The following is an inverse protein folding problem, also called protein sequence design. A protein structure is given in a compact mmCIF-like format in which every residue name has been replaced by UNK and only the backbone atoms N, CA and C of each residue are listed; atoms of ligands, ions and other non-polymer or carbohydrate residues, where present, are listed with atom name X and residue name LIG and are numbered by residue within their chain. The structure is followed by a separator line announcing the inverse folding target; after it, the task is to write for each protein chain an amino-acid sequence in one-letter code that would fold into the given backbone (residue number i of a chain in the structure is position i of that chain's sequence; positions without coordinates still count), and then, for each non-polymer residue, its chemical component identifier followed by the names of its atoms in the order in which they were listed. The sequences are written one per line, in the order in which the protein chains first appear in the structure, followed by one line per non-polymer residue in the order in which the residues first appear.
data_IF_464061001871
#
_entry.id   IF_464061001871
#
_cell.length_a   1.000
_cell.length_b   1.000
_cell.length_c   1.000
_cell.angle_alpha   90.00
_cell.angle_beta   90.00
_cell.angle_gamma   90.00
#
_symmetry.space_group_name_H-M   'P 1'
#
loop_
_entity.id
_entity.type
_entity.pdbx_description
1 polymer ?
#
# COMPACT_ATOMS: atom_id res chain seq x y z
N UNK A 1 -82.17 36.88 30.26
CA UNK A 1 -81.71 36.84 28.95
C UNK A 1 -80.05 36.09 28.78
N UNK A 2 -79.93 34.45 28.23
CA UNK A 2 -78.93 34.00 28.15
C UNK A 2 -78.40 33.97 26.36
N UNK A 3 -77.15 35.11 26.18
CA UNK A 3 -76.79 34.78 25.13
C UNK A 3 -75.90 33.45 24.13
N UNK A 4 -76.34 32.78 23.31
CA UNK A 4 -75.49 31.67 23.01
C UNK A 4 -74.62 31.83 22.37
N UNK A 5 -73.22 32.14 22.66
CA UNK A 5 -71.60 32.59 21.72
C UNK A 5 -71.64 31.01 21.04
N UNK A 6 -72.16 30.19 19.58
CA UNK A 6 -71.24 29.58 18.78
C UNK A 6 -69.73 30.09 18.29
N UNK A 7 -69.12 28.66 19.38
CA UNK A 7 -67.80 28.71 18.40
C UNK A 7 -67.92 28.32 16.68
N UNK A 8 -67.31 28.96 15.84
CA UNK A 8 -66.94 28.37 14.00
C UNK A 8 -65.26 27.54 14.79
N UNK A 9 -65.06 26.55 14.68
CA UNK A 9 -64.00 26.07 14.67
C UNK A 9 -64.10 25.87 12.79
N UNK A 10 -62.57 27.25 12.36
CA UNK A 10 -62.11 26.84 11.01
C UNK A 10 -60.86 25.57 11.15
N UNK A 11 -61.33 24.50 10.12
CA UNK A 11 -60.62 22.97 9.94
C UNK A 11 -59.17 24.07 9.01
N UNK A 12 -58.43 23.98 9.21
CA UNK A 12 -57.40 24.83 8.05
C UNK A 12 -56.60 23.33 7.79
N UNK A 13 -56.70 22.74 6.68
CA UNK A 13 -56.19 21.78 6.06
C UNK A 13 -55.09 22.50 5.28
N UNK A 14 -53.82 21.70 6.13
CA UNK A 14 -52.68 21.84 5.22
C UNK A 14 -52.55 20.88 4.26
N UNK A 15 -52.44 21.46 3.18
CA UNK A 15 -51.74 20.42 1.97
C UNK A 15 -50.37 20.80 2.21
N UNK A 16 -50.14 19.50 1.93
CA UNK A 16 -48.98 18.98 2.12
C UNK A 16 -48.90 18.81 0.74
N UNK A 17 -47.94 19.49 0.52
CA UNK A 17 -47.61 19.72 -1.14
C UNK A 17 -46.33 17.88 -1.24
N UNK A 18 -46.50 17.49 -2.17
CA UNK A 18 -45.46 16.35 -2.28
C UNK A 18 -43.92 17.08 -2.73
N UNK A 19 -43.45 16.33 -1.63
CA UNK A 19 -41.63 16.74 -1.50
C UNK A 19 -41.04 16.35 -3.65
N UNK A 20 -41.24 17.52 -4.50
CA UNK A 20 -39.82 16.57 -5.46
C UNK A 20 -39.09 15.88 -4.30
N UNK A 21 -39.00 14.40 -5.35
CA UNK A 21 -37.73 13.73 -4.92
C UNK A 21 -36.91 14.67 -5.81
N UNK A 22 -36.20 15.25 -5.92
CA UNK A 22 -35.10 15.62 -6.72
C UNK A 22 -34.65 14.08 -6.95
N UNK A 23 -34.63 13.36 -8.07
CA UNK A 23 -33.92 12.14 -8.50
C UNK A 23 -32.22 13.11 -8.55
N UNK A 24 -31.47 12.18 -7.77
CA UNK A 24 -30.41 12.35 -8.37
C UNK A 24 -30.08 12.30 -9.41
N UNK A 25 -29.35 12.67 -10.27
CA UNK A 25 -28.67 12.71 -11.57
C UNK A 25 -27.64 11.75 -11.68
N UNK A 26 -28.02 11.16 -12.73
CA UNK A 26 -27.53 9.20 -12.56
C UNK A 26 -25.99 9.94 -13.31
N UNK A 27 -24.79 9.03 -12.72
CA UNK A 27 -23.62 9.34 -12.82
C UNK A 27 -23.17 8.33 -13.99
N UNK A 28 -22.71 9.24 -15.35
CA UNK A 28 -22.61 8.95 -16.87
C UNK A 28 -21.10 8.04 -16.36
N UNK A 29 -20.66 6.76 -16.50
CA UNK A 29 -19.50 5.99 -16.27
C UNK A 29 -18.57 6.17 -17.78
N UNK A 30 -19.54 5.86 -18.72
CA UNK A 30 -19.47 5.66 -20.09
C UNK A 30 -18.46 4.14 -19.81
N UNK A 31 -17.50 3.65 -20.56
CA UNK A 31 -16.57 2.76 -20.76
C UNK A 31 -15.80 2.54 -19.66
N UNK A 32 -15.52 3.34 -18.67
CA UNK A 32 -15.08 2.91 -18.11
C UNK A 32 -15.28 1.91 -16.51
N UNK A 33 -14.05 1.34 -16.20
CA UNK A 33 -14.79 -0.05 -15.20
C UNK A 33 -15.14 0.95 -13.90
N UNK A 34 -15.73 0.87 -12.65
CA UNK A 34 -15.59 1.19 -11.77
C UNK A 34 -15.54 -0.01 -10.46
N UNK A 35 -15.52 0.51 -9.07
CA UNK A 35 -15.88 -0.52 -8.26
C UNK A 35 -16.24 0.21 -7.55
N UNK A 36 -17.50 -0.79 -6.45
CA UNK A 36 -18.12 -0.35 -5.22
C UNK A 36 -17.24 -0.17 -3.83
N UNK A 37 -15.98 0.14 -4.09
CA UNK A 37 -15.10 0.51 -2.96
C UNK A 37 -15.38 2.03 -2.06
N UNK A 38 -16.64 2.53 -2.39
CA UNK A 38 -16.90 4.24 -1.03
C UNK A 38 -18.57 4.46 -2.07
N UNK A 39 -19.02 5.13 -2.08
CA UNK A 39 -20.49 5.58 -1.64
C UNK A 39 -20.83 6.10 -2.64
N UNK A 40 -19.93 6.15 -4.18
CA UNK A 40 -19.99 7.39 -5.28
C UNK A 40 -20.97 6.84 -6.33
N UNK A 41 -21.01 5.28 -6.58
CA UNK A 41 -22.16 4.77 -7.51
C UNK A 41 -23.47 4.12 -6.51
N UNK A 42 -23.15 4.62 -5.54
CA UNK A 42 -24.19 4.22 -4.84
C UNK A 42 -25.68 5.47 -4.15
N UNK A 43 -26.48 5.41 -4.61
CA UNK A 43 -27.37 6.29 -4.25
C UNK A 43 -28.55 5.43 -3.13
N UNK A 44 -28.45 4.82 -2.66
CA UNK A 44 -29.20 3.49 -1.39
C UNK A 44 -29.14 2.29 -1.65
N UNK A 45 -28.86 2.07 -0.14
CA UNK A 45 -28.85 0.99 -0.05
C UNK A 45 -30.49 0.16 0.58
N UNK A 46 -31.19 -0.67 0.03
CA UNK A 46 -32.10 -0.66 0.56
C UNK A 46 -32.30 -2.58 0.82
N UNK A 47 -33.51 -3.19 2.00
CA UNK A 47 -33.21 -3.65 2.50
C UNK A 47 -31.79 -4.33 3.46
N UNK A 48 -31.37 -5.70 3.12
CA UNK A 48 -30.33 -6.20 3.31
C UNK A 48 -28.97 -6.11 2.91
N UNK A 49 -29.30 -5.09 1.77
CA UNK A 49 -27.90 -4.23 1.50
C UNK A 49 -26.89 -4.08 1.77
N UNK A 50 -25.82 -4.12 2.05
CA UNK A 50 -24.44 -3.61 2.38
C UNK A 50 -23.48 -3.99 1.84
N UNK A 51 -22.12 -3.29 1.89
CA UNK A 51 -20.74 -3.45 1.36
C UNK A 51 -20.07 -3.74 2.92
N UNK A 52 -19.38 -4.63 2.08
CA UNK A 52 -18.58 -5.31 2.68
C UNK A 52 -17.15 -5.61 2.11
N UNK A 53 -16.16 -5.58 2.54
CA UNK A 53 -14.50 -6.10 2.59
C UNK A 53 -14.09 -7.37 2.00
N UNK A 54 -14.19 -8.22 1.12
CA UNK A 54 -14.05 -9.32 0.65
C UNK A 54 -12.60 -9.55 1.39
N UNK A 55 -12.06 -10.59 2.13
CA UNK A 55 -11.17 -11.42 2.50
C UNK A 55 -10.08 -12.55 1.01
N UNK A 56 -8.86 -11.56 0.98
CA UNK A 56 -8.34 -12.81 0.23
C UNK A 56 -7.64 -13.83 0.83
N UNK A 57 -8.15 -15.61 -0.14
CA UNK A 57 -7.86 -16.30 0.29
C UNK A 57 -6.41 -16.83 -0.13
N UNK A 58 -5.81 -17.55 1.18
CA UNK A 58 -4.16 -17.82 1.54
C UNK A 58 -3.88 -18.46 0.19
N UNK A 59 -2.88 -18.63 -0.31
CA UNK A 59 -2.13 -19.59 -1.65
C UNK A 59 -0.55 -19.88 -0.65
N UNK A 60 0.16 -20.00 -1.81
CA UNK A 60 1.57 -20.54 -1.67
C UNK A 60 2.28 -19.89 -0.87
N UNK A 61 3.39 -20.10 -0.44
CA UNK A 61 4.38 -19.14 -0.02
C UNK A 61 5.49 -19.01 -1.48
N UNK A 62 5.83 -17.66 -1.31
CA UNK A 62 6.14 -17.46 -2.94
C UNK A 62 7.52 -17.45 -2.90
N UNK A 63 8.38 -17.11 -1.83
CA UNK A 63 9.38 -16.49 -1.16
C UNK A 63 9.70 -17.24 -0.01
N UNK A 64 11.02 -17.57 0.54
CA UNK A 64 11.74 -17.89 2.23
C UNK A 64 12.97 -16.92 1.24
N UNK A 65 13.34 -15.89 2.58
CA UNK A 65 14.23 -15.10 3.18
C UNK A 65 15.14 -16.02 3.56
N UNK A 66 15.86 -17.31 3.71
CA UNK A 66 16.82 -18.29 3.96
C UNK A 66 18.32 -17.89 3.93
N UNK A 67 18.67 -17.08 2.80
CA UNK A 67 20.13 -17.07 2.50
C UNK A 67 20.77 -16.36 3.55
N UNK A 68 21.91 -16.56 3.56
CA UNK A 68 22.57 -15.82 4.72
C UNK A 68 23.06 -14.31 4.60
N UNK A 69 22.55 -13.47 3.46
CA UNK A 69 22.55 -12.30 3.95
C UNK A 69 21.07 -11.57 3.80
N UNK A 70 19.99 -12.58 4.21
CA UNK A 70 18.41 -12.52 4.27
C UNK A 70 18.11 -12.72 5.96
N UNK A 71 17.18 -13.22 6.18
CA UNK A 71 16.83 -13.47 7.58
C UNK A 71 15.46 -13.15 7.98
N UNK A 72 15.07 -13.32 9.04
CA UNK A 72 13.81 -13.47 9.88
C UNK A 72 13.65 -11.90 9.85
N UNK A 73 13.83 -11.04 9.64
CA UNK A 73 13.27 -9.65 9.51
C UNK A 73 13.18 -9.12 8.16
N UNK A 74 13.46 -9.57 7.35
CA UNK A 74 12.84 -9.28 5.53
C UNK A 74 11.72 -8.91 5.33
N UNK A 75 11.73 -7.54 4.98
CA UNK A 75 10.36 -6.91 4.37
C UNK A 75 10.24 -6.10 4.15
N UNK A 76 9.17 -4.81 3.19
CA UNK A 76 8.96 -3.96 2.53
C UNK A 76 9.12 -4.61 1.14
N UNK A 77 8.35 -5.64 1.05
CA UNK A 77 8.10 -6.24 -0.35
C UNK A 77 7.29 -5.15 -1.49
N UNK A 78 8.02 -4.49 -2.61
CA UNK A 78 7.22 -3.93 -3.58
C UNK A 78 7.42 -4.92 -4.75
N UNK A 79 6.13 -5.14 -5.34
CA UNK A 79 5.93 -6.34 -6.32
C UNK A 79 5.22 -5.48 -7.35
N UNK A 80 5.31 -5.41 -8.86
CA UNK A 80 5.06 -5.50 -9.96
C UNK A 80 5.10 -6.12 -11.75
N UNK A 81 4.29 -6.05 -12.15
CA UNK A 81 4.42 -6.75 -13.50
C UNK A 81 5.24 -5.59 -14.39
N UNK A 82 6.17 -6.38 -14.91
CA UNK A 82 6.99 -5.38 -16.12
C UNK A 82 7.05 -6.37 -17.41
N UNK A 83 5.84 -6.16 -18.17
CA UNK A 83 5.98 -6.92 -19.33
C UNK A 83 5.44 -8.61 -18.83
N UNK A 84 6.08 -9.44 -19.26
CA UNK A 84 6.61 -10.91 -19.24
C UNK A 84 6.96 -11.28 -17.59
N UNK A 85 7.63 -10.42 -16.80
CA UNK A 85 8.34 -10.79 -16.02
C UNK A 85 7.46 -9.91 -14.64
N UNK A 86 7.43 -10.19 -13.38
CA UNK A 86 6.89 -9.72 -12.02
C UNK A 86 8.51 -9.41 -11.59
N UNK A 87 8.38 -8.18 -10.84
CA UNK A 87 9.89 -7.94 -9.78
C UNK A 87 9.72 -7.42 -9.22
N UNK A 88 10.11 -7.90 -7.84
CA UNK A 88 10.04 -8.21 -6.49
C UNK A 88 11.41 -7.31 -5.64
N UNK A 89 10.64 -6.18 -5.00
CA UNK A 89 12.28 -6.12 -4.32
C UNK A 89 11.77 -6.13 -2.55
N UNK A 90 12.99 -6.09 -2.27
CA UNK A 90 13.19 -6.40 -0.71
C UNK A 90 13.73 -5.87 0.10
N UNK A 91 13.52 -5.59 1.67
CA UNK A 91 14.95 -5.47 2.40
C UNK A 91 14.92 -6.75 2.95
N UNK A 92 16.73 -7.26 3.44
CA UNK A 92 17.10 -7.83 3.59
C UNK A 92 17.69 -7.86 4.76
N UNK A 93 17.10 -8.22 5.68
CA UNK A 93 18.03 -8.49 7.47
C UNK A 93 17.63 -9.15 8.26
N UNK A 94 18.38 -9.71 9.12
CA UNK A 94 17.89 -10.58 10.06
C UNK A 94 18.60 -10.15 11.55
N UNK A 95 17.58 -10.54 12.28
CA UNK A 95 17.54 -9.89 13.63
C UNK A 95 17.84 -10.69 15.10
N UNK A 96 18.96 -11.59 15.93
CA UNK A 96 19.17 -12.03 17.04
C UNK A 96 18.14 -11.58 17.84
N UNK A 97 16.65 -12.05 18.10
CA UNK A 97 15.80 -11.91 19.29
C UNK A 97 16.36 -11.83 20.75
N UNK A 98 17.07 -12.95 20.75
CA UNK A 98 18.04 -13.32 22.40
C UNK A 98 18.68 -11.78 23.03
N UNK A 99 20.08 -11.39 21.82
CA UNK A 99 20.70 -10.93 22.02
C UNK A 99 20.58 -9.45 21.31
N UNK A 100 19.58 -8.99 21.12
CA UNK A 100 19.05 -8.11 20.54
C UNK A 100 19.47 -7.41 19.72
N UNK A 101 20.68 -8.00 18.61
CA UNK A 101 21.40 -7.29 17.51
C UNK A 101 21.25 -7.78 15.96
N UNK A 102 21.07 -7.09 15.00
CA UNK A 102 21.39 -7.21 13.80
C UNK A 102 22.67 -7.79 13.80
N UNK A 103 22.18 -8.99 12.97
CA UNK A 103 23.12 -9.79 12.84
C UNK A 103 24.37 -9.74 11.67
N UNK A 104 23.82 -8.76 10.43
CA UNK A 104 24.42 -7.98 9.43
C UNK A 104 23.95 -6.89 9.12
N UNK A 105 24.59 -6.00 8.14
CA UNK A 105 23.58 -4.94 7.53
C UNK A 105 22.77 -5.18 6.76
N UNK A 106 21.85 -3.65 6.40
CA UNK A 106 20.59 -4.40 5.92
C UNK A 106 20.91 -4.35 4.47
N UNK A 107 20.29 -4.91 3.81
CA UNK A 107 20.45 -4.75 2.11
C UNK A 107 19.41 -4.63 1.50
N UNK A 108 19.06 -4.19 0.87
CA UNK A 108 17.95 -4.64 -0.82
C UNK A 108 18.24 -5.79 -1.44
N UNK A 109 17.16 -6.11 -1.56
CA UNK A 109 17.54 -7.82 -2.60
C UNK A 109 16.73 -7.78 -3.52
N UNK A 110 16.62 -8.57 -4.76
CA UNK A 110 16.25 -8.88 -6.03
C UNK A 110 15.41 -10.27 -6.18
N UNK A 111 14.39 -10.31 -6.32
CA UNK A 111 13.57 -11.61 -6.84
C UNK A 111 13.16 -11.01 -8.13
N UNK A 112 12.77 -12.28 -9.35
CA UNK A 112 11.68 -11.92 -10.15
C UNK A 112 10.83 -13.75 -10.53
N UNK A 113 9.80 -13.17 -11.23
CA UNK A 113 8.89 -14.40 -11.31
C UNK A 113 8.51 -14.29 -12.80
N UNK A 114 8.01 -15.64 -13.39
CA UNK A 114 7.12 -15.54 -14.81
C UNK A 114 6.04 -15.69 -14.57
N UNK A 115 5.41 -15.68 -13.53
CA UNK A 115 3.92 -15.91 -13.39
C UNK A 115 3.27 -15.64 -11.98
N UNK A 116 4.81 -14.55 -11.66
CA UNK A 116 4.00 -13.69 -10.05
C UNK A 116 3.61 -14.83 -8.78
N UNK A 117 4.31 -16.49 -9.30
CA UNK A 117 4.00 -16.73 -8.00
C UNK A 117 5.66 -17.78 -7.77
N UNK A 118 5.89 -18.67 -8.93
CA UNK A 118 7.46 -19.17 -8.48
C UNK A 118 8.40 -17.90 -8.71
N UNK A 119 8.65 -17.55 -7.53
CA UNK A 119 10.17 -16.37 -7.61
C UNK A 119 11.42 -17.08 -7.74
N UNK A 120 12.05 -16.43 -8.16
CA UNK A 120 13.82 -16.86 -8.03
C UNK A 120 14.38 -15.77 -7.73
N UNK A 121 15.67 -16.36 -7.02
CA UNK A 121 16.75 -15.02 -6.60
C UNK A 121 18.02 -15.03 -7.65
N UNK A 122 17.50 -14.18 -8.74
CA UNK A 122 19.32 -14.54 -9.87
C UNK A 122 20.34 -14.02 -9.06
N UNK A 123 21.46 -15.01 -9.25
CA UNK A 123 22.68 -13.87 -9.05
C UNK A 123 23.15 -13.17 -9.86
N UNK A 124 23.27 -12.15 -9.39
CA UNK A 124 23.41 -10.30 -10.03
C UNK A 124 24.84 -9.92 -9.74
N UNK A 125 25.94 -10.42 -9.14
CA UNK A 125 27.17 -10.03 -9.00
C UNK A 125 27.75 -8.59 -8.99
N UNK A 126 26.77 -8.11 -8.40
CA UNK A 126 26.72 -6.30 -8.04
C UNK A 126 27.63 -6.10 -6.50
N UNK A 127 27.09 -7.31 -5.48
CA UNK A 127 27.49 -6.49 -4.61
C UNK A 127 28.25 -7.83 -3.54
N UNK A 128 29.48 -7.59 -3.40
CA UNK A 128 30.30 -8.76 -2.41
C UNK A 128 29.54 -8.76 -0.60
N UNK A 129 29.28 -9.56 -0.43
CA UNK A 129 29.44 -10.36 0.73
C UNK A 129 29.78 -11.36 1.38
N UNK A 130 30.42 -11.82 1.94
CA UNK A 130 31.05 -12.51 2.70
C UNK A 130 32.34 -13.30 1.27
N UNK A 131 32.69 -12.52 1.11
CA UNK A 131 34.04 -12.92 -0.30
C UNK A 131 33.19 -13.25 -1.49
N UNK A 132 31.99 -13.04 -1.54
CA UNK A 132 31.53 -13.60 -2.72
C UNK A 132 30.44 -12.09 -3.50
N UNK A 133 30.09 -12.84 -4.83
CA UNK A 133 29.54 -11.85 -5.16
C UNK A 133 27.90 -12.99 -5.57
N UNK A 134 28.04 -13.82 -5.65
CA UNK A 134 26.91 -14.82 -6.09
C UNK A 134 25.44 -14.61 -4.77
N UNK A 135 24.86 -13.51 -5.53
CA UNK A 135 23.94 -13.17 -4.68
C UNK A 135 22.88 -11.91 -5.50
N UNK A 136 21.52 -12.11 -5.03
CA UNK A 136 20.73 -11.27 -5.46
C UNK A 136 21.00 -9.55 -4.98
N UNK A 137 22.09 -9.60 -4.07
CA UNK A 137 21.88 -7.81 -3.76
C UNK A 137 21.66 -6.83 -4.43
N UNK A 138 21.11 -5.73 -5.11
CA UNK A 138 20.81 -4.83 -5.28
C UNK A 138 21.84 -3.68 -5.34
N UNK A 139 21.56 -3.44 -3.40
CA UNK A 139 21.81 -2.22 -2.51
C UNK A 139 22.65 -2.37 -1.74
N UNK A 140 23.54 -1.89 -0.92
CA UNK A 140 24.17 -1.45 0.16
C UNK A 140 24.27 -0.26 1.20
N UNK A 141 23.92 0.10 1.85
CA UNK A 141 24.02 1.05 2.78
C UNK A 141 23.06 2.01 2.40
N UNK A 142 23.14 3.26 2.02
CA UNK A 142 22.49 3.97 1.60
C UNK A 142 20.61 3.57 0.59
N UNK A 143 19.68 3.97 1.25
CA UNK A 143 18.48 3.00 0.79
C UNK A 143 18.36 1.56 0.93
N UNK A 144 18.90 1.01 1.65
CA UNK A 144 18.65 -0.55 2.23
C UNK A 144 17.27 -0.55 2.85
N UNK A 145 16.78 0.49 4.19
CA UNK A 145 16.18 0.11 5.11
C UNK A 145 14.80 -0.29 4.30
N UNK A 146 13.82 0.38 3.36
CA UNK A 146 12.84 0.14 3.07
C UNK A 146 12.24 1.13 1.77
N UNK A 147 13.45 0.15 0.57
CA UNK A 147 13.70 1.13 -0.84
C UNK A 147 12.30 0.16 -1.55
N UNK A 148 11.46 1.04 -2.28
CA UNK A 148 10.27 0.49 -2.99
C UNK A 148 10.70 1.36 -4.44
N UNK A 149 10.59 0.04 -5.04
CA UNK A 149 10.91 0.46 -6.64
C UNK A 149 9.34 0.37 -7.33
N UNK A 150 9.43 1.03 -8.60
CA UNK A 150 8.30 0.98 -9.34
C UNK A 150 8.85 1.23 -11.19
N UNK A 151 8.51 0.88 -11.98
CA UNK A 151 8.21 1.14 -13.72
C UNK A 151 7.72 2.98 -13.93
N UNK A 152 8.47 3.17 -14.02
CA UNK A 152 7.46 4.50 -14.26
C UNK A 152 6.85 4.92 -15.45
N UNK A 153 5.51 4.89 -15.66
CA UNK A 153 4.57 5.27 -16.38
C UNK A 153 4.58 6.58 -17.02
N UNK A 154 5.14 7.73 -17.06
CA UNK A 154 5.57 9.16 -17.04
C UNK A 154 5.83 9.26 -18.83
N UNK A 155 5.19 9.48 -19.62
CA UNK A 155 5.35 9.34 -21.16
C UNK A 155 6.44 9.89 -21.44
N UNK A 156 7.07 10.79 -20.69
CA UNK A 156 8.07 11.79 -20.83
C UNK A 156 9.49 11.37 -20.06
N UNK A 157 9.39 9.84 -19.65
CA UNK A 157 10.21 9.54 -18.54
C UNK A 157 11.54 8.83 -19.89
N UNK A 158 12.84 9.71 -19.77
CA UNK A 158 13.84 9.38 -20.31
C UNK A 158 14.04 7.39 -19.62
N UNK A 159 14.76 7.08 -21.08
CA UNK A 159 15.00 5.71 -20.74
C UNK A 159 15.92 4.91 -19.65
N UNK A 160 17.42 6.07 -19.36
CA UNK A 160 18.16 5.78 -17.94
C UNK A 160 17.69 5.96 -16.97
N UNK A 161 16.17 6.92 -16.52
CA UNK A 161 15.52 6.51 -15.64
C UNK A 161 14.14 5.70 -16.06
N UNK A 162 13.78 4.66 -16.35
CA UNK A 162 12.76 3.99 -17.01
C UNK A 162 12.05 3.44 -15.73
N UNK A 163 13.12 3.06 -14.85
CA UNK A 163 12.47 2.40 -12.99
C UNK A 163 13.02 3.48 -11.90
N UNK A 164 12.09 3.99 -11.35
CA UNK A 164 12.43 5.05 -10.25
C UNK A 164 12.36 3.86 -8.58
N UNK A 165 13.42 4.20 -7.88
CA UNK A 165 12.98 3.78 -6.63
C UNK A 165 13.00 5.05 -5.16
N UNK A 166 12.33 4.82 -4.50
CA UNK A 166 12.24 6.11 -3.37
C UNK A 166 12.47 5.19 -1.89
N UNK A 167 13.73 5.22 -0.52
CA UNK A 167 13.87 4.96 0.25
C UNK A 167 14.33 6.24 1.49
N UNK A 168 14.33 5.59 2.55
CA UNK A 168 14.54 6.08 4.23
C UNK A 168 16.23 6.82 3.95
N UNK A 169 16.81 7.87 4.40
CA UNK A 169 17.98 8.18 4.41
C UNK A 169 18.80 6.96 5.53
N UNK A 170 18.13 6.97 6.70
CA UNK A 170 19.18 6.57 8.07
C UNK A 170 18.44 5.00 8.09
N UNK A 171 19.49 4.22 8.73
CA UNK A 171 20.47 4.82 9.37
C UNK A 171 22.09 5.31 8.57
N UNK A 172 22.21 5.35 7.43
CA UNK A 172 23.37 5.62 7.02
C UNK A 172 23.64 7.27 6.69
N UNK A 173 22.36 7.62 5.81
CA UNK A 173 22.48 9.49 5.33
C UNK A 173 21.09 10.05 6.00
N UNK A 174 21.22 11.48 5.88
CA UNK A 174 20.15 12.29 6.30
C UNK A 174 18.69 11.41 6.34
N UNK A 175 18.02 12.49 7.44
CA UNK A 175 16.51 12.24 7.65
C UNK A 175 15.79 12.33 6.77
N UNK A 176 14.67 11.93 5.97
CA UNK A 176 14.39 11.70 4.86
C UNK A 176 14.05 10.67 3.85
N UNK A 177 13.56 11.18 2.57
CA UNK A 177 13.21 10.17 1.58
C UNK A 177 14.23 10.44 0.15
N UNK A 178 15.24 9.63 -0.05
CA UNK A 178 16.04 9.63 -1.01
C UNK A 178 15.18 9.18 -2.31
N UNK A 179 15.39 9.52 -3.30
CA UNK A 179 15.23 8.73 -4.76
C UNK A 179 16.13 8.78 -5.76
N UNK A 180 15.94 7.45 -6.34
CA UNK A 180 16.77 6.63 -7.06
C UNK A 180 16.65 6.19 -8.80
N UNK A 181 16.88 6.28 -9.65
CA UNK A 181 16.66 5.77 -10.82
C UNK A 181 17.92 4.39 -11.11
N UNK A 182 17.17 3.59 -12.43
CA UNK A 182 17.48 2.37 -13.24
C UNK A 182 17.15 2.77 -14.60
N UNK A 183 18.02 2.18 -15.38
CA UNK A 183 17.62 1.57 -17.03
C UNK A 183 17.14 0.49 -17.18
N UNK A 184 17.27 -0.38 -16.05
CA UNK A 184 16.72 -1.92 -16.39
C UNK A 184 16.62 -2.37 -14.85
N UNK A 185 16.15 -1.57 -13.98
CA UNK A 185 15.23 -2.25 -12.72
C UNK A 185 16.42 -2.80 -11.58
N UNK A 186 17.84 -3.03 -12.18
CA UNK A 186 18.65 -4.43 -11.16
C UNK A 186 19.85 -3.46 -10.51
N UNK A 187 20.67 -2.31 -11.54
CA UNK A 187 22.10 -1.07 -11.19
C UNK A 187 20.76 -0.06 -10.61
N UNK A 188 21.10 0.60 -9.77
CA UNK A 188 20.52 1.67 -9.03
C UNK A 188 21.79 3.10 -8.74
N UNK A 189 21.12 4.22 -9.05
CA UNK A 189 21.84 4.94 -8.97
C UNK A 189 21.08 6.69 -8.15
N UNK A 190 21.79 6.75 -7.11
CA UNK A 190 21.36 8.27 -6.59
C UNK A 190 20.84 9.35 -7.25
N UNK A 191 19.71 9.51 -7.56
CA UNK A 191 19.07 11.10 -8.20
C UNK A 191 19.71 12.18 -7.81
N UNK A 192 19.71 12.55 -6.76
CA UNK A 192 20.12 13.73 -5.63
C UNK A 192 20.95 13.38 -4.13
N UNK A 193 22.06 13.83 -4.00
CA UNK A 193 22.92 13.22 -2.91
C UNK A 193 22.17 14.23 -1.82
N UNK A 194 20.95 14.15 -1.75
CA UNK A 194 20.11 15.07 -0.81
C UNK A 194 18.60 13.98 -0.63
N UNK A 195 18.54 14.23 0.74
CA UNK A 195 16.77 14.13 0.74
C UNK A 195 16.21 14.96 0.29
N UNK A 196 14.39 14.44 -0.30
CA UNK A 196 13.83 15.23 -1.57
C UNK A 196 12.51 15.33 -0.66
N UNK A 197 12.34 14.28 0.24
CA UNK A 197 11.25 14.99 1.00
C UNK A 197 11.88 14.87 2.30
N UNK A 198 11.47 15.66 3.23
CA UNK A 198 11.85 15.82 5.01
C UNK A 198 11.14 15.59 6.04
N UNK A 199 9.88 16.32 6.03
CA UNK A 199 8.64 15.95 6.68
C UNK A 199 8.00 15.14 6.50
N UNK A 200 8.27 13.94 8.02
CA UNK A 200 7.59 12.96 8.09
C UNK A 200 8.47 11.56 8.96
N UNK A 201 8.38 10.35 9.56
CA UNK A 201 8.67 9.80 10.08
C UNK A 201 8.63 8.27 9.60
N UNK A 202 9.60 8.11 8.50
CA UNK A 202 10.33 7.19 7.21
C UNK A 202 10.42 5.93 7.72
N UNK A 203 10.52 5.53 8.75
CA UNK A 203 10.63 4.40 9.16
C UNK A 203 9.73 3.39 8.86
N UNK A 204 9.45 2.92 8.15
CA UNK A 204 7.97 2.41 7.21
C UNK A 204 7.77 2.17 5.71
N UNK A 205 7.48 1.15 5.45
CA UNK A 205 6.88 1.69 3.42
C UNK A 205 6.61 2.57 3.12
N UNK A 206 7.61 3.40 3.00
CA UNK A 206 7.54 5.24 1.87
C UNK A 206 7.43 4.41 0.30
N UNK A 207 6.32 4.82 -0.11
CA UNK A 207 6.01 4.77 -1.73
C UNK A 207 5.89 5.79 -2.57
N UNK A 208 6.10 5.42 -3.59
CA UNK A 208 5.66 6.68 -4.53
C UNK A 208 5.15 5.88 -6.10
N UNK A 209 4.80 6.73 -7.12
CA UNK A 209 3.66 6.66 -7.99
C UNK A 209 3.72 7.34 -9.23
N UNK A 210 3.90 6.99 -10.52
CA UNK A 210 3.45 7.93 -11.55
C UNK A 210 1.80 8.05 -11.75
N UNK A 211 0.92 8.56 -11.33
CA UNK A 211 -0.40 8.91 -11.45
C UNK A 211 -0.87 9.38 -12.97
N UNK A 212 -1.28 8.44 -13.78
CA UNK A 212 -1.66 8.91 -15.36
C UNK A 212 -2.91 9.65 -15.05
N UNK A 213 -3.56 9.87 -14.40
CA UNK A 213 -4.73 10.67 -14.53
C UNK A 213 -4.66 12.55 -13.89
N UNK A 214 -3.90 12.46 -12.72
CA UNK A 214 -3.05 13.69 -12.11
C UNK A 214 -2.08 14.08 -13.38
N UNK A 215 -0.92 12.82 -14.11
CA UNK A 215 0.07 13.29 -14.67
C UNK A 215 1.20 13.95 -14.09
N UNK A 216 1.17 13.03 -12.78
CA UNK A 216 2.32 13.74 -11.61
C UNK A 216 2.51 12.63 -10.71
N UNK A 217 3.70 12.39 -10.73
CA UNK A 217 4.24 11.72 -9.26
C UNK A 217 3.40 11.59 -7.99
N UNK A 218 3.45 10.80 -7.76
CA UNK A 218 2.99 10.89 -6.23
C UNK A 218 3.62 9.98 -4.98
N UNK A 219 3.66 10.28 -3.83
CA UNK A 219 4.47 9.72 -2.50
C UNK A 219 3.29 9.71 -1.48
N UNK A 220 3.44 8.79 -1.02
CA UNK A 220 2.45 8.23 0.22
C UNK A 220 4.08 7.56 1.29
N UNK A 221 3.76 8.20 2.39
CA UNK A 221 4.64 8.29 3.73
C UNK A 221 4.17 8.53 4.91
N UNK A 222 5.18 7.55 5.69
CA UNK A 222 3.99 7.81 7.42
C UNK A 222 4.64 8.91 7.93
N UNK A 223 3.66 9.26 8.82
CA UNK A 223 3.86 10.54 9.70
C UNK A 223 3.27 9.90 11.11
N UNK A 224 3.39 10.87 11.97
CA UNK A 224 3.10 10.47 13.73
C UNK A 224 1.64 11.67 13.52
N UNK A 225 0.37 12.03 14.17
CA UNK A 225 -0.37 12.90 14.18
C UNK A 225 -0.39 12.28 15.94
N UNK A 226 -0.94 13.37 17.22
CA UNK A 226 -0.92 12.52 18.71
C UNK A 226 -0.71 11.80 18.82
N UNK A 227 0.84 11.43 18.52
CA UNK A 227 1.05 10.13 18.69
C UNK A 227 0.89 8.90 17.78
N UNK A 228 -0.10 8.65 17.34
CA UNK A 228 -0.50 7.97 16.52
C UNK A 228 0.01 7.92 14.91
N UNK A 229 0.20 6.81 14.31
CA UNK A 229 1.46 6.70 13.12
C UNK A 229 0.09 6.74 12.15
N UNK A 230 0.19 8.04 11.43
CA UNK A 230 -1.06 7.99 10.34
C UNK A 230 -0.13 8.33 8.87
N UNK A 231 -0.67 8.77 7.72
CA UNK A 231 -0.38 8.60 6.37
C UNK A 231 -0.04 9.97 6.02
N UNK A 232 0.91 10.64 5.26
CA UNK A 232 0.69 12.26 4.75
C UNK A 232 1.03 11.51 3.29
N UNK A 233 1.03 12.29 1.78
CA UNK A 233 0.91 12.72 0.79
C UNK A 233 1.44 13.85 0.13
N UNK A 234 2.64 13.72 -0.76
CA UNK A 234 2.74 15.02 -1.75
C UNK A 234 3.09 14.75 -3.16
N UNK A 235 2.92 15.45 -3.88
CA UNK A 235 3.25 15.12 -5.70
C UNK A 235 4.03 15.77 -6.00
N UNK A 236 4.92 15.48 -7.28
CA UNK A 236 5.88 16.17 -7.69
C UNK A 236 5.63 15.80 -9.23
N UNK A 237 5.95 16.93 -9.90
CA UNK A 237 6.60 17.23 -11.30
C UNK A 237 7.49 16.10 -12.11
N UNK A 238 8.59 16.12 -11.18
CA UNK A 238 9.66 15.24 -11.70
C UNK A 238 10.58 14.72 -10.89
N UNK A 239 9.83 13.99 -10.07
CA UNK A 239 10.15 13.03 -8.98
C UNK A 239 11.30 13.29 -8.37
N UNK A 240 11.58 15.02 -8.20
CA UNK A 240 13.00 15.45 -7.25
C UNK A 240 12.10 16.74 -6.15
N UNK A 241 11.67 17.48 -7.06
CA UNK A 241 10.73 18.55 -6.66
C UNK A 241 9.15 18.50 -6.19
N UNK A 242 8.94 17.83 -4.74
CA UNK A 242 8.06 17.73 -3.99
C UNK A 242 7.06 19.04 -3.15
N UNK A 243 6.34 18.59 -3.39
CA UNK A 243 4.83 19.55 -2.69
C UNK A 243 5.64 19.75 -0.57
N UNK A 244 5.01 20.47 -0.42
CA UNK A 244 4.79 20.17 1.21
C UNK A 244 3.83 19.10 1.50
N UNK A 245 3.98 17.99 2.27
CA UNK A 245 3.09 16.73 2.97
C UNK A 245 1.80 17.36 3.31
N UNK A 246 0.81 16.82 3.05
CA UNK A 246 0.02 17.14 3.44
C UNK A 246 -1.19 15.89 4.73
N UNK A 247 -1.55 15.95 5.62
CA UNK A 247 -2.47 14.54 5.84
C UNK A 247 -3.51 13.92 4.91
N UNK A 248 -3.27 12.59 5.16
CA UNK A 248 -4.77 11.91 4.27
C UNK A 248 -6.14 12.27 5.17
N UNK A 249 -7.11 12.32 4.32
CA UNK A 249 -8.32 12.67 5.22
C UNK A 249 -9.32 11.62 5.03
N UNK A 250 -9.74 10.95 6.06
CA UNK A 250 -11.35 10.57 6.21
C UNK A 250 -12.00 10.42 6.72
N UNK A 251 -13.29 9.74 6.29
CA UNK A 251 -14.92 10.39 7.10
C UNK A 251 -14.87 10.47 8.63
N UNK A 252 -15.31 11.70 9.14
CA UNK A 252 -15.46 12.57 10.30
C UNK A 252 -15.21 10.84 11.22
N UNK A 253 -16.15 10.36 11.27
CA UNK A 253 -16.29 8.64 12.42
C UNK A 253 -14.74 7.44 12.34
N UNK A 254 -14.48 7.95 11.10
CA UNK A 254 -12.96 7.06 11.13
C UNK A 254 -12.22 7.26 12.16
N UNK A 255 -12.19 5.53 12.98
CA UNK A 255 -11.56 5.73 14.36
C UNK A 255 -10.15 5.98 14.27
N UNK A 256 -9.36 6.75 15.17
CA UNK A 256 -7.74 6.78 14.85
C UNK A 256 -6.83 5.87 15.48
N UNK A 257 -6.22 5.05 14.34
CA UNK A 257 -5.51 4.20 14.27
C UNK A 257 -4.19 4.07 14.08
N UNK A 258 -3.41 3.03 14.63
CA UNK A 258 -1.80 3.12 13.92
C UNK A 258 -1.62 2.59 12.90
N UNK A 259 -1.31 3.35 11.33
CA UNK A 259 -1.21 2.85 9.79
C UNK A 259 0.44 2.77 9.70
N UNK A 260 0.80 1.66 9.60
CA UNK A 260 2.42 1.38 9.81
C UNK A 260 3.33 1.61 8.56
N UNK A 261 2.24 0.78 7.53
CA UNK A 261 2.55 0.75 6.12
C UNK A 261 1.07 1.39 5.41
N UNK A 262 0.80 1.90 4.37
CA UNK A 262 -0.05 2.32 3.62
C UNK A 262 -0.07 1.45 2.21
N UNK A 263 0.62 0.97 1.68
CA UNK A 263 0.68 -0.03 -0.03
C UNK A 263 -0.63 0.46 -0.60
N UNK A 264 -0.36 1.73 -0.89
CA UNK A 264 -1.32 2.30 -1.78
C UNK A 264 -0.95 2.44 -3.34
N UNK A 265 -1.24 2.36 -3.69
CA UNK A 265 -1.32 2.34 -5.96
C UNK A 265 -2.65 2.70 -6.23
N UNK A 266 -2.87 3.00 -7.41
CA UNK A 266 -3.59 3.00 -8.57
C UNK A 266 -4.35 1.80 -8.86
N UNK A 267 -5.25 1.10 -9.15
CA UNK A 267 -6.05 0.05 -9.28
C UNK A 267 -5.67 -0.13 -10.85
N UNK A 268 -4.95 -0.91 -11.03
CA UNK A 268 -4.25 -1.28 -12.74
C UNK A 268 -5.33 -1.36 -13.75
N UNK A 269 -7.00 -1.22 -13.12
CA UNK A 269 -7.55 -1.82 -14.53
C UNK A 269 -8.89 -0.77 -14.52
N UNK A 270 -8.96 0.20 -12.99
CA UNK A 270 -9.60 1.47 -13.36
C UNK A 270 -8.48 2.55 -12.35
N UNK A 271 -7.46 2.97 -13.01
CA UNK A 271 -6.55 4.17 -12.18
C UNK A 271 -6.78 5.15 -11.60
N UNK A 272 -8.05 5.52 -12.12
CA UNK A 272 -8.77 6.61 -11.51
C UNK A 272 -9.16 6.62 -9.91
N UNK A 273 -9.06 5.19 -9.70
CA UNK A 273 -9.15 4.94 -8.22
C UNK A 273 -7.81 4.23 -7.32
N UNK A 274 -7.96 4.72 -6.29
CA UNK A 274 -6.54 4.09 -5.23
C UNK A 274 -6.69 3.07 -4.49
N UNK A 275 -6.40 2.09 -4.54
CA UNK A 275 -6.48 1.30 -3.41
C UNK A 275 -5.01 1.15 -3.15
N UNK A 276 -5.63 0.71 -1.05
CA UNK A 276 -4.56 0.82 0.01
C UNK A 276 -4.74 -0.34 0.50
N UNK A 277 -3.39 -0.69 1.31
CA UNK A 277 -3.72 -1.63 2.44
C UNK A 277 -2.80 -1.50 3.42
N UNK A 278 -3.19 -0.64 4.28
CA UNK A 278 -2.34 -0.08 5.45
C UNK A 278 -2.47 -1.38 6.42
N UNK A 279 -1.20 -1.71 6.82
CA UNK A 279 -1.20 -2.45 7.69
C UNK A 279 -1.35 -1.66 9.22
N UNK A 280 -1.81 -1.95 9.66
CA UNK A 280 -2.77 -1.67 11.09
C UNK A 280 -1.95 -2.18 12.47
N UNK A 281 -1.37 -1.02 13.25
CA UNK A 281 -0.79 -1.97 14.56
C UNK A 281 -1.77 -1.67 15.94
N UNK A 282 -1.92 -2.80 16.05
CA UNK A 282 -2.69 -2.90 17.75
C UNK A 282 -1.91 -2.72 18.94
N UNK A 283 -1.55 -1.40 19.69
CA UNK A 283 -0.87 -1.91 20.53
C UNK A 283 -1.42 -2.76 21.82
N UNK A 284 -3.06 -2.68 22.15
CA UNK A 284 -2.94 -3.94 22.84
C UNK A 284 -2.56 -5.11 23.02
N UNK A 285 -2.29 -5.97 21.75
CA UNK A 285 -1.67 -7.30 21.75
C UNK A 285 -0.23 -7.25 21.08
N UNK A 286 0.46 -6.05 20.64
CA UNK A 286 1.69 -5.77 19.59
C UNK A 286 1.31 -6.89 18.26
N UNK A 287 -0.27 -6.60 17.70
CA UNK A 287 -0.64 -7.23 16.93
C UNK A 287 -0.27 -6.55 15.61
N UNK A 288 -0.45 -6.84 14.14
CA UNK A 288 -0.40 -6.16 13.11
C UNK A 288 -0.97 -6.98 12.17
N UNK A 289 -1.92 -6.60 11.40
CA UNK A 289 -2.94 -6.73 10.28
C UNK A 289 -3.68 -5.90 9.02
N UNK A 290 -3.22 -5.93 7.99
CA UNK A 290 -3.97 -5.35 6.87
C UNK A 290 -5.36 -4.55 6.72
N UNK A 291 -5.58 -3.96 6.67
CA UNK A 291 -7.15 -3.29 6.63
C UNK A 291 -7.08 -2.69 5.08
N UNK A 292 -8.24 -2.36 4.39
CA UNK A 292 -8.80 -1.52 3.14
C UNK A 292 -8.89 -0.32 2.99
N UNK A 293 -8.60 0.27 1.94
CA UNK A 293 -8.62 1.82 1.48
C UNK A 293 -8.94 2.19 0.69
N UNK A 294 -9.79 3.07 -0.06
CA UNK A 294 -9.55 3.52 -1.25
C UNK A 294 -10.13 5.11 -1.50
N UNK A 295 -9.81 5.68 -2.35
CA UNK A 295 -10.02 6.78 -3.00
C UNK A 295 -10.10 7.25 -4.35
N UNK A 296 -10.77 8.19 -4.55
CA UNK A 296 -11.13 8.78 -5.94
C UNK A 296 -9.72 10.02 -6.45
N UNK A 297 -9.39 10.67 -5.44
CA UNK A 297 -8.39 11.85 -5.53
C UNK A 297 -6.96 11.62 -4.82
N UNK A 298 -6.90 11.08 -4.10
CA UNK A 298 -5.68 10.44 -3.52
C UNK A 298 -5.50 11.19 -1.99
N UNK A 299 -6.46 11.81 -1.83
CA UNK A 299 -6.45 12.81 -0.70
C UNK A 299 -7.36 12.00 0.56
N UNK A 300 -8.93 12.10 -0.07
CA UNK A 300 -9.63 11.93 0.73
C UNK A 300 -10.06 10.25 0.45
N UNK A 301 -9.76 9.35 1.77
CA UNK A 301 -9.62 7.86 1.81
C UNK A 301 -10.94 7.18 2.55
N UNK A 302 -11.59 6.76 1.70
CA UNK A 302 -12.67 5.44 2.55
C UNK A 302 -11.60 4.46 3.19
N UNK A 303 -11.85 4.15 4.14
CA UNK A 303 -11.37 3.00 5.32
C UNK A 303 -11.96 1.61 5.67
N UNK A 304 -11.53 0.98 5.60
CA UNK A 304 -12.62 0.09 6.05
C UNK A 304 -11.93 -0.47 7.68
N UNK A 305 -12.69 -1.18 8.59
CA UNK A 305 -12.07 -1.23 10.01
C UNK A 305 -11.56 -2.82 9.82
N UNK A 306 -12.30 -3.33 9.04
CA UNK A 306 -12.38 -5.23 8.69
C UNK A 306 -10.83 -5.30 8.28
N UNK A 307 -10.12 -6.50 9.65
CA UNK A 307 -8.68 -6.55 8.84
C UNK A 307 -9.32 -7.58 7.39
N UNK A 308 -8.34 -7.40 6.24
CA UNK A 308 -8.35 -8.25 5.15
C UNK A 308 -7.37 -9.54 4.82
N UNK A 309 -6.40 -9.52 6.06
CA UNK A 309 -5.95 -10.81 6.42
C UNK A 309 -5.92 -11.43 7.73
N UNK A 310 -6.48 -11.78 8.69
CA UNK A 310 -6.40 -12.12 10.39
C UNK A 310 -5.39 -11.91 10.62
N UNK A 311 -4.50 -11.61 11.53
CA UNK A 311 -3.27 -11.28 12.53
C UNK A 311 -3.06 -13.01 12.76
N UNK A 312 -4.42 -13.82 13.40
CA UNK A 312 -4.26 -14.87 13.41
C UNK A 312 -3.36 -15.93 12.92
N UNK A 313 -2.68 -16.84 13.74
CA UNK A 313 -1.94 -17.97 12.80
C UNK A 313 -2.52 -19.00 12.79
N UNK A 314 -3.42 -19.45 11.50
CA UNK A 314 -4.74 -20.49 11.66
C UNK A 314 -4.18 -21.71 10.71
N UNK A 315 -4.35 -22.68 10.65
CA UNK A 315 -3.86 -23.94 10.71
C UNK A 315 -3.09 -23.71 8.96
N UNK A 316 -3.86 -23.07 7.97
CA UNK A 316 -3.55 -23.04 6.51
C UNK A 316 -2.45 -22.24 6.21
N UNK A 317 -2.31 -21.41 7.04
CA UNK A 317 -0.29 -20.49 6.95
C UNK A 317 0.06 -21.38 7.92
N UNK A 318 0.57 -22.54 8.28
CA UNK A 318 1.02 -22.98 9.25
C UNK A 318 1.68 -22.90 10.25
N UNK A 319 0.57 -22.08 10.77
CA UNK A 319 0.70 -20.80 12.60
C UNK A 319 1.39 -19.52 12.11
N UNK A 320 2.10 -19.58 10.95
CA UNK A 320 2.84 -18.15 11.18
C UNK A 320 1.89 -17.42 11.01
N UNK A 321 2.34 -16.00 12.15
CA UNK A 321 1.77 -14.80 12.13
C UNK A 321 2.49 -13.75 11.15
N UNK A 322 2.10 -12.73 11.40
CA UNK A 322 2.85 -11.10 10.93
C UNK A 322 2.28 -11.26 9.42
N UNK A 323 1.15 -9.84 9.09
CA UNK A 323 0.95 -9.42 8.12
C UNK A 323 0.94 -8.28 7.47
N UNK A 324 2.47 -7.80 7.38
CA UNK A 324 2.88 -6.73 6.63
C UNK A 324 2.51 -6.66 4.95
N UNK A 325 1.44 -6.06 4.73
CA UNK A 325 1.07 -6.70 3.79
C UNK A 325 2.23 -5.98 2.55
N UNK A 326 2.73 -6.63 1.51
CA UNK A 326 3.88 -5.90 0.38
C UNK A 326 2.86 -5.08 -0.45
N UNK A 327 3.84 -4.13 -0.89
CA UNK A 327 3.09 -2.98 -1.97
C UNK A 327 2.91 -4.06 -3.33
N UNK A 328 1.73 -4.31 -3.10
CA UNK A 328 1.53 -5.45 -4.64
C UNK A 328 0.12 -5.76 -4.39
N UNK A 329 -0.47 -5.24 -5.77
CA UNK A 329 -2.15 -5.55 -6.39
C UNK A 329 -1.60 -6.06 -7.61
N UNK A 330 -1.66 -7.26 -8.14
CA UNK A 330 -1.24 -7.43 -9.58
C UNK A 330 -2.23 -8.74 -9.80
N UNK A 331 -2.72 -8.59 -11.69
CA UNK A 331 -2.78 -9.75 -12.12
C UNK A 331 -1.94 -10.94 -12.47
N UNK A 332 -2.39 -11.44 -12.53
CA UNK A 332 -1.41 -13.16 -12.75
C UNK A 332 -1.18 -13.24 -14.41
N UNK A 333 -0.43 -13.65 -15.23
CA UNK A 333 -1.07 -13.88 -16.38
C UNK A 333 -1.71 -14.70 -16.52
N UNK A 334 -2.63 -14.95 -17.54
CA UNK A 334 -3.57 -15.83 -17.84
C UNK A 334 -4.60 -16.50 -16.86
N UNK A 335 -4.37 -15.33 -15.72
CA UNK A 335 -5.66 -15.05 -15.05
C UNK A 335 -5.94 -14.12 -14.80
N UNK A 336 -7.00 -13.96 -15.54
CA UNK A 336 -7.89 -12.66 -15.60
C UNK A 336 -9.22 -12.17 -14.51
N UNK A 337 -9.80 -13.19 -13.81
CA UNK A 337 -10.39 -13.51 -12.62
C UNK A 337 -9.57 -13.70 -11.39
N UNK A 338 -8.39 -13.51 -11.22
CA UNK A 338 -7.71 -13.46 -9.88
C UNK A 338 -6.89 -12.31 -9.48
N UNK A 339 -6.69 -11.63 -8.41
CA UNK A 339 -6.08 -9.91 -8.50
C UNK A 339 -5.33 -11.06 -7.03
N UNK A 340 -3.54 -11.04 -7.45
CA UNK A 340 -2.86 -11.25 -6.40
C UNK A 340 -2.16 -10.09 -5.49
N UNK A 341 -2.20 -10.50 -3.70
CA UNK A 341 -1.93 -9.67 -3.12
C UNK A 341 -0.24 -10.39 -2.01
N UNK A 342 0.01 -10.11 -1.59
CA UNK A 342 1.43 -11.06 -0.78
C UNK A 342 1.33 -10.24 0.58
N UNK A 343 1.18 -11.13 1.49
CA UNK A 343 1.72 -10.66 3.05
C UNK A 343 2.81 -11.48 3.61
N UNK A 344 3.74 -11.11 4.29
CA UNK A 344 4.90 -11.43 4.94
C UNK A 344 4.15 -12.21 6.33
N UNK A 345 4.78 -12.94 6.65
CA UNK A 345 4.88 -14.71 7.36
C UNK A 345 6.27 -14.59 8.46
N UNK A 346 6.16 -15.20 9.63
CA UNK A 346 6.87 -15.60 10.17
C UNK A 346 8.09 -14.41 10.35
N UNK A 347 7.67 -12.99 10.50
CA UNK A 347 8.55 -11.90 10.61
C UNK A 347 9.09 -11.89 12.52
N UNK A 348 10.06 -11.83 12.61
CA UNK A 348 10.68 -12.44 14.11
C UNK A 348 10.57 -13.33 14.51
N UNK A 349 10.95 -14.22 13.80
CA UNK A 349 9.92 -15.87 14.00
C UNK A 349 10.87 -16.56 13.55
N UNK A 350 11.40 -17.40 14.44
CA UNK A 350 13.20 -18.50 13.49
C UNK A 350 14.19 -17.84 12.63
N UNK A 351 14.73 -18.62 12.30
CA UNK A 351 15.93 -18.36 11.46
C UNK A 351 15.63 -16.90 9.99
N UNK A 352 14.18 -17.61 9.35
CA UNK A 352 14.10 -16.98 8.38
C UNK A 352 12.66 -16.16 7.82
N UNK A 353 11.94 -15.22 7.33
CA UNK A 353 10.80 -15.25 7.18
C UNK A 353 10.37 -15.53 5.43
N UNK A 354 9.00 -15.42 5.43
CA UNK A 354 7.97 -15.70 4.50
C UNK A 354 7.34 -14.68 3.82
N UNK A 355 7.47 -14.65 2.36
CA UNK A 355 5.62 -14.08 1.60
C UNK A 355 5.42 -15.13 0.96
N UNK A 356 3.86 -14.77 1.43
CA UNK A 356 2.55 -15.58 0.83
C UNK A 356 1.65 -14.91 -0.04
N UNK A 357 1.73 -15.76 -0.98
CA UNK A 357 0.58 -14.79 -2.11
C UNK A 357 -1.10 -15.31 -1.14
N UNK A 358 -1.95 -13.98 -1.43
CA UNK A 358 -3.38 -13.97 -0.91
C UNK A 358 -4.11 -13.84 -2.76
N UNK A 359 -5.50 -14.40 -2.74
CA UNK A 359 -5.97 -14.20 -3.50
C UNK A 359 -7.35 -13.85 -3.59
N UNK A 360 -7.48 -12.33 -4.35
CA UNK A 360 -9.00 -12.09 -4.26
C UNK A 360 -9.66 -12.49 -5.79
N UNK A 361 -10.97 -12.92 -6.32
CA UNK A 361 -11.58 -13.38 -7.05
C UNK A 361 -12.78 -12.75 -7.33
#
# INVERSE_FOLDING_TARGET
LLMKIGLFAVVVGALLAPSDVVAEESIDIGSRLELFVDDFLIGELKGDAQQFVHQPQPREVVLVTGEPWEGNTCAYYSIFRDGDVYRMYYRASHFDVKTRKAQHPEFTCYAESRDGIQFTKPNLGLVEWDGSKENNIILKGLGTHCFVAFRDENPNCPPEARYKGISRGRPVGKKGLYVFHSADGIRWSLTKNRPVITDGYFDSQNLAFWDPIQKQYVDYHRTFTNKVRTIMTCTSPDFVTWTNPVLLKYPARTPDQHLYTNAIRPYERAPHIKVGFPTRYRPSDSQVEPIFMSSRDGLNFQRWNKAVISPDAPKERDGNRSNYMANALVSLKGNDRELAVYGSEAYYEGPDSRLRRFAYR
#
